data_IF_429347281916
#
_entry.id   IF_429347281916
#
_cell.length_a   1.000
_cell.length_b   1.000
_cell.length_c   1.000
_cell.angle_alpha   90.00
_cell.angle_beta   90.00
_cell.angle_gamma   90.00
#
_symmetry.space_group_name_H-M   'P 1'
#
loop_
_entity.id
_entity.type
_entity.pdbx_description
1 polymer ?
#
# COMPACT_ATOMS: atom_id res chain seq x y z
N UNK A 1 -19.02 13.96 -10.99
CA UNK A 1 -20.16 13.20 -10.40
C UNK A 1 -20.94 12.72 -9.20
N UNK A 2 -21.84 13.01 -8.74
CA UNK A 2 -22.10 12.51 -7.05
C UNK A 2 -22.67 11.75 -7.15
N UNK A 3 -22.19 10.80 -6.06
CA UNK A 3 -22.96 9.13 -5.69
C UNK A 3 -23.68 9.57 -3.96
N UNK A 4 -24.88 9.31 -4.32
CA UNK A 4 -25.18 9.21 -2.45
C UNK A 4 -24.81 7.79 -1.95
N UNK A 5 -24.66 7.34 -0.45
CA UNK A 5 -23.77 6.45 0.53
C UNK A 5 -24.78 6.52 1.59
N UNK A 6 -25.39 5.65 2.22
CA UNK A 6 -25.51 5.58 3.58
C UNK A 6 -24.47 5.04 4.69
N UNK A 7 -24.68 5.76 5.76
CA UNK A 7 -23.67 5.67 6.63
C UNK A 7 -24.18 5.06 7.74
N UNK A 8 -23.89 3.79 8.60
CA UNK A 8 -24.03 3.89 10.08
C UNK A 8 -23.61 4.92 10.81
N UNK A 9 -24.43 5.18 12.19
CA UNK A 9 -24.60 6.20 13.35
C UNK A 9 -23.46 6.59 13.61
N UNK A 10 -22.17 5.58 13.80
CA UNK A 10 -20.73 5.56 14.33
C UNK A 10 -20.44 6.82 13.16
N UNK A 11 -20.36 6.34 11.33
CA UNK A 11 -19.69 6.78 10.83
C UNK A 11 -19.85 7.73 10.65
N UNK A 12 -20.65 8.46 10.59
CA UNK A 12 -21.90 9.93 10.72
C UNK A 12 -21.17 10.59 11.46
N UNK A 13 -21.53 9.75 12.74
CA UNK A 13 -20.56 10.86 14.07
C UNK A 13 -19.47 11.28 14.29
N UNK A 14 -18.68 10.40 13.78
CA UNK A 14 -16.93 10.85 13.12
C UNK A 14 -17.06 11.81 11.68
N UNK A 15 -17.63 11.56 11.02
CA UNK A 15 -17.84 12.92 10.27
C UNK A 15 -18.25 14.65 10.99
N UNK A 16 -19.44 14.68 11.54
CA UNK A 16 -19.94 15.42 12.24
C UNK A 16 -18.31 16.28 13.30
N UNK A 17 -17.74 15.27 13.70
CA UNK A 17 -16.67 15.57 14.51
C UNK A 17 -15.45 15.89 14.02
N UNK A 18 -15.31 15.66 13.17
CA UNK A 18 -14.24 15.76 11.98
C UNK A 18 -14.15 17.18 11.34
N UNK A 19 -15.59 17.23 10.73
CA UNK A 19 -16.02 18.49 10.50
C UNK A 19 -16.22 19.70 11.79
N UNK A 20 -16.65 19.48 12.58
CA UNK A 20 -16.78 20.20 14.04
C UNK A 20 -15.51 20.51 14.39
N UNK A 21 -14.62 19.77 14.11
CA UNK A 21 -13.35 20.28 14.75
C UNK A 21 -12.80 21.74 14.00
N UNK A 22 -13.20 21.68 12.60
CA UNK A 22 -12.67 22.67 11.99
C UNK A 22 -11.43 22.21 10.51
N UNK A 23 -10.69 20.62 11.03
CA UNK A 23 -9.91 19.84 10.32
C UNK A 23 -10.17 19.59 9.26
N UNK A 24 -11.26 19.77 9.11
CA UNK A 24 -12.31 19.49 7.29
C UNK A 24 -12.91 20.39 7.03
N UNK A 25 -13.17 20.84 6.02
CA UNK A 25 -14.75 22.26 5.52
C UNK A 25 -15.70 21.41 5.22
N UNK A 26 -15.78 19.94 4.50
CA UNK A 26 -16.98 19.27 4.54
C UNK A 26 -17.03 18.19 5.12
N UNK A 27 -17.79 17.66 4.90
CA UNK A 27 -18.57 15.89 4.99
C UNK A 27 -17.84 15.18 3.96
N UNK A 28 -18.21 15.80 2.36
CA UNK A 28 -17.33 14.91 1.01
C UNK A 28 -16.02 15.25 0.84
N UNK A 29 -15.33 16.20 1.71
CA UNK A 29 -14.08 16.29 1.84
C UNK A 29 -13.28 14.93 2.71
N UNK A 30 -13.97 14.69 3.87
CA UNK A 30 -13.49 14.09 4.77
C UNK A 30 -13.81 12.80 3.44
N UNK A 31 -15.00 12.35 3.54
CA UNK A 31 -15.03 11.04 2.83
C UNK A 31 -14.49 10.97 1.41
N UNK A 32 -13.66 11.95 0.13
CA UNK A 32 -12.65 11.93 -0.41
C UNK A 32 -11.00 11.36 0.29
N UNK A 33 -10.93 12.02 1.29
CA UNK A 33 -9.54 11.36 2.21
C UNK A 33 -9.75 10.27 2.63
N UNK A 34 -10.73 9.52 2.97
CA UNK A 34 -10.90 8.15 3.30
C UNK A 34 -10.66 7.58 1.78
N UNK A 35 -11.33 7.56 1.09
CA UNK A 35 -11.15 7.41 -0.08
C UNK A 35 -9.93 7.16 -0.99
N UNK A 36 -9.35 8.42 -0.49
CA UNK A 36 -7.51 7.61 -1.26
C UNK A 36 -7.04 7.25 0.26
N UNK A 37 -7.34 6.92 1.03
CA UNK A 37 -6.28 6.05 1.87
C UNK A 37 -6.82 4.73 1.59
N UNK A 38 -8.15 4.37 1.21
CA UNK A 38 -8.60 3.01 0.97
C UNK A 38 -7.93 2.53 -0.42
N UNK A 39 -8.10 3.46 -1.65
CA UNK A 39 -7.36 3.38 -2.33
C UNK A 39 -5.92 3.67 -2.43
N UNK A 40 -5.16 3.61 -2.17
CA UNK A 40 -3.90 3.88 -1.44
C UNK A 40 -3.63 2.14 -1.28
N UNK A 41 -4.03 1.91 -0.20
CA UNK A 41 -4.19 0.48 0.58
C UNK A 41 -4.02 -0.83 -1.03
N UNK A 42 -5.24 -0.60 -1.25
CA UNK A 42 -5.79 -1.00 -2.49
C UNK A 42 -5.10 -1.42 -3.57
N UNK A 43 -4.19 -0.40 -3.93
CA UNK A 43 -3.09 -0.33 -4.73
C UNK A 43 -1.76 -1.14 -4.36
N UNK A 44 -1.65 -1.05 -2.91
CA UNK A 44 -0.56 -1.38 -2.44
C UNK A 44 -0.80 -3.12 -2.63
N UNK A 45 -2.24 -3.28 -2.21
CA UNK A 45 -2.14 -5.19 -2.08
C UNK A 45 -1.89 -5.44 -3.88
N UNK A 46 -2.71 -4.44 -4.71
CA UNK A 46 -2.95 -5.37 -6.12
C UNK A 46 -1.17 -5.48 -6.58
N UNK A 47 -0.32 -4.13 -6.17
CA UNK A 47 0.98 -4.65 -6.35
C UNK A 47 1.78 -5.54 -5.55
N UNK A 48 1.51 -5.78 -4.48
CA UNK A 48 1.89 -7.25 -4.13
C UNK A 48 1.59 -8.51 -4.54
N UNK A 49 0.28 -8.51 -5.12
CA UNK A 49 -0.31 -9.71 -5.50
C UNK A 49 0.39 -9.84 -7.23
N UNK A 50 0.87 -8.70 -7.82
CA UNK A 50 0.97 -8.67 -9.33
C UNK A 50 2.64 -9.23 -9.08
N UNK A 51 3.19 -8.87 -8.23
CA UNK A 51 5.07 -8.60 -7.83
C UNK A 51 4.70 -10.61 -7.52
N UNK A 52 4.03 -11.04 -6.79
CA UNK A 52 3.51 -12.52 -6.53
C UNK A 52 3.65 -13.36 -7.80
N UNK A 53 2.67 -13.12 -8.56
CA UNK A 53 2.42 -13.70 -9.94
C UNK A 53 3.52 -13.86 -10.90
N UNK A 54 4.33 -12.34 -11.12
CA UNK A 54 5.59 -12.39 -11.73
C UNK A 54 6.69 -12.84 -11.31
N UNK A 55 6.73 -13.39 -9.99
CA UNK A 55 7.71 -14.17 -9.38
C UNK A 55 7.19 -15.80 -9.63
N UNK A 56 6.16 -16.12 -9.33
CA UNK A 56 5.52 -17.68 -9.89
C UNK A 56 6.00 -17.47 -10.82
N UNK A 57 5.34 -17.20 -12.33
CA UNK A 57 5.30 -17.03 -13.70
C UNK A 57 6.51 -17.19 -14.34
N UNK A 58 7.19 -16.13 -13.28
CA UNK A 58 8.51 -15.98 -14.23
C UNK A 58 9.77 -17.05 -13.91
N UNK A 59 9.49 -17.99 -13.06
CA UNK A 59 10.23 -18.84 -13.14
C UNK A 59 11.67 -18.80 -12.81
N UNK A 60 12.13 -17.70 -12.47
CA UNK A 60 13.74 -17.62 -12.19
C UNK A 60 13.48 -17.35 -10.19
N UNK A 61 13.11 -18.69 -9.84
CA UNK A 61 13.91 -18.87 -9.08
C UNK A 61 14.84 -20.04 -8.68
N UNK A 62 15.64 -19.97 -7.61
CA UNK A 62 16.70 -20.90 -7.32
C UNK A 62 16.71 -21.34 -5.75
N UNK A 63 17.32 -22.32 -4.86
CA UNK A 63 17.19 -22.03 -3.65
C UNK A 63 18.38 -21.48 -3.06
N UNK A 64 17.49 -21.25 -1.81
CA UNK A 64 17.90 -19.94 -1.21
C UNK A 64 19.47 -19.88 -0.78
N UNK A 65 20.22 -20.96 -0.45
CA UNK A 65 21.93 -21.72 -0.31
C UNK A 65 22.27 -21.15 -1.53
N UNK A 66 21.96 -21.22 -2.47
CA UNK A 66 22.93 -21.07 -3.83
C UNK A 66 23.23 -19.46 -3.65
N UNK A 67 21.60 -18.81 -3.63
CA UNK A 67 21.77 -17.37 -3.40
C UNK A 67 22.05 -16.50 -2.49
N UNK A 68 22.28 -17.32 -1.28
CA UNK A 68 23.27 -16.85 0.03
C UNK A 68 24.61 -17.18 -0.27
N UNK A 69 25.33 -18.01 -0.78
CA UNK A 69 26.68 -18.04 -1.22
C UNK A 69 26.88 -17.40 -2.24
N UNK A 70 26.06 -17.33 -3.72
CA UNK A 70 26.61 -15.42 -4.39
C UNK A 70 26.63 -14.41 -3.57
N UNK A 71 25.58 -14.29 -2.95
CA UNK A 71 25.67 -12.77 -1.96
C UNK A 71 27.13 -13.13 -1.03
N UNK A 72 26.70 -14.06 -0.13
CA UNK A 72 28.25 -14.01 0.51
C UNK A 72 29.67 -13.91 -0.36
N UNK A 73 29.62 -14.22 -1.52
CA UNK A 73 31.06 -13.80 -1.88
C UNK A 73 31.07 -13.13 -2.74
N UNK A 74 30.03 -11.93 -2.95
CA UNK A 74 29.54 -10.66 -3.40
C UNK A 74 29.94 -9.60 -2.60
N UNK A 75 29.56 -9.78 -1.19
CA UNK A 75 29.81 -9.18 -0.70
C UNK A 75 31.26 -9.50 0.52
N UNK A 76 31.57 -10.02 0.55
CA UNK A 76 33.03 -10.57 1.40
C UNK A 76 34.05 -9.69 0.70
N UNK A 77 34.10 -9.46 -0.53
CA UNK A 77 35.24 -8.77 -1.34
C UNK A 77 34.67 -7.45 -1.46
N UNK A 78 34.61 -6.72 -0.27
CA UNK A 78 33.35 -4.83 -0.78
C UNK A 78 34.32 -4.63 -2.13
N UNK A 79 33.03 -4.10 -3.08
CA UNK A 79 33.96 -3.61 -4.38
C UNK A 79 35.01 -3.16 -4.13
N UNK A 80 36.76 -2.96 -4.28
CA UNK A 80 37.72 -2.68 -4.30
C UNK A 80 37.73 -1.27 -5.53
N UNK A 81 36.33 -1.20 -6.05
CA UNK A 81 36.10 0.10 -7.72
C UNK A 81 35.06 0.76 -7.20
N UNK A 82 35.72 2.05 -7.18
CA UNK A 82 34.99 3.39 -6.80
C UNK A 82 34.74 3.63 -8.72
#
# INVERSE_FOLDING_TARGET
>A
MSKSVSLDSPSASLLDALVGTGRYGSESEVVEEALRLLSSREAQIARLRQAWREGVEGGNYQPAEIVFAELEERYRTPDSEA
#
